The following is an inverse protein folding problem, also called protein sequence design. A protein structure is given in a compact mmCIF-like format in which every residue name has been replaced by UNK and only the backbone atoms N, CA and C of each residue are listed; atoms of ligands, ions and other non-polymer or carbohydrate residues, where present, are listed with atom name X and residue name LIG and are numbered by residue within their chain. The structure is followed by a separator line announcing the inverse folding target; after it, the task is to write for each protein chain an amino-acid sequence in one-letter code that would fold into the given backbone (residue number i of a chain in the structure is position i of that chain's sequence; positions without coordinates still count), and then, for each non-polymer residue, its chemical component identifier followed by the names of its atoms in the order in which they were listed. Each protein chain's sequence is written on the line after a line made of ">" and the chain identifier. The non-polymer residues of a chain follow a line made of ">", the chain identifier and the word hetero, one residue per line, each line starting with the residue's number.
data_IF_363956148303
#
_entry.id   IF_363956148303
#
_cell.length_a   1.000
_cell.length_b   1.000
_cell.length_c   1.000
_cell.angle_alpha   90.00
_cell.angle_beta   90.00
_cell.angle_gamma   90.00
#
_symmetry.space_group_name_H-M   'P 1'
#
loop_
_entity.id
_entity.type
_entity.pdbx_description
1 polymer ?
#
# COMPACT_ATOMS: atom_id res chain seq x y z
N UNK A 1 7.62 -8.30 0.94
CA UNK A 1 7.64 -8.49 -0.66
C UNK A 1 8.70 -9.16 -1.46
N UNK A 2 9.61 -9.85 -1.12
CA UNK A 2 10.64 -10.55 -1.65
C UNK A 2 9.78 -11.88 -1.66
N UNK A 3 9.01 -12.63 -0.72
CA UNK A 3 8.26 -14.05 -0.55
C UNK A 3 7.26 -13.63 -1.32
N UNK A 4 6.27 -13.17 -1.17
CA UNK A 4 4.98 -12.53 -2.06
C UNK A 4 5.63 -12.36 -3.46
N UNK A 5 6.41 -12.44 -3.93
CA UNK A 5 7.15 -11.76 -5.60
C UNK A 5 7.83 -13.47 -5.36
N UNK A 6 8.01 -14.18 -4.85
CA UNK A 6 8.65 -15.21 -4.66
C UNK A 6 6.98 -16.18 -5.02
N UNK A 7 5.90 -16.36 -4.08
CA UNK A 7 5.10 -17.34 -4.05
C UNK A 7 4.21 -16.79 -5.72
N UNK A 8 4.60 -15.30 -6.39
CA UNK A 8 3.48 -15.05 -7.30
C UNK A 8 4.47 -15.62 -8.72
N UNK A 9 5.37 -15.58 -8.87
CA UNK A 9 6.58 -15.95 -9.64
C UNK A 9 6.83 -17.58 -10.04
N UNK A 10 6.63 -18.51 -8.36
CA UNK A 10 6.83 -19.68 -8.24
C UNK A 10 5.70 -20.46 -7.69
N UNK A 11 4.60 -20.43 -7.99
CA UNK A 11 3.58 -20.75 -7.38
C UNK A 11 3.54 -22.12 -6.69
N UNK A 12 4.14 -23.28 -7.26
CA UNK A 12 4.56 -24.25 -6.43
C UNK A 12 5.13 -24.27 -5.39
N UNK A 13 5.68 -23.27 -4.89
CA UNK A 13 6.98 -22.94 -3.81
C UNK A 13 5.83 -22.87 -2.75
N UNK A 14 5.33 -23.73 -1.45
CA UNK A 14 4.63 -23.66 -0.30
C UNK A 14 5.59 -23.50 0.73
N UNK A 15 6.90 -23.71 0.84
CA UNK A 15 7.62 -23.27 1.76
C UNK A 15 8.92 -22.14 1.88
N UNK A 16 9.75 -21.08 2.26
CA UNK A 16 10.38 -20.28 1.68
C UNK A 16 11.11 -20.41 3.47
N UNK A 17 12.48 -20.88 3.55
CA UNK A 17 13.33 -20.59 4.86
C UNK A 17 14.24 -19.90 4.61
N UNK A 18 15.15 -19.25 5.31
CA UNK A 18 15.59 -18.18 5.40
C UNK A 18 15.76 -16.84 4.35
N UNK A 19 14.21 -17.02 3.67
CA UNK A 19 14.65 -15.97 2.37
C UNK A 19 15.32 -16.65 1.41
N UNK A 20 15.84 -17.66 0.82
CA UNK A 20 16.19 -18.47 0.26
C UNK A 20 16.20 -19.59 -0.47
N UNK A 21 15.66 -20.52 0.65
CA UNK A 21 15.96 -22.28 0.39
C UNK A 21 14.09 -22.37 0.28
N UNK A 22 13.80 -23.01 -1.16
CA UNK A 22 12.19 -22.80 -1.11
C UNK A 22 11.76 -24.02 -1.68
N UNK A 23 10.60 -24.60 -1.01
CA UNK A 23 10.29 -26.36 -1.38
C UNK A 23 8.59 -26.24 -1.50
N UNK A 24 8.36 -26.93 -2.71
CA UNK A 24 7.37 -27.53 -3.02
C UNK A 24 6.31 -28.26 -1.51
N UNK A 25 5.63 -28.72 -1.75
CA UNK A 25 4.65 -29.14 -1.08
C UNK A 25 4.84 -31.18 -0.94
N UNK A 26 5.81 -31.44 -1.90
CA UNK A 26 6.44 -32.67 -1.61
C UNK A 26 7.47 -32.66 -0.81
N UNK A 27 7.87 -31.48 -0.57
CA UNK A 27 9.80 -31.15 0.18
C UNK A 27 10.87 -30.99 -0.94
N UNK A 28 10.60 -31.12 -2.06
CA UNK A 28 11.49 -30.72 -3.10
C UNK A 28 11.93 -29.63 -2.91
N UNK A 29 13.59 -29.32 -3.26
CA UNK A 29 13.72 -27.92 -3.53
C UNK A 29 13.36 -27.31 -4.81
N UNK A 30 13.09 -26.20 -4.51
CA UNK A 30 12.43 -25.80 -6.19
C UNK A 30 13.86 -24.49 -6.76
N UNK A 31 14.32 -24.70 -7.27
CA UNK A 31 14.65 -23.40 -7.98
C UNK A 31 14.23 -22.23 -8.54
N UNK A 32 14.68 -21.11 -8.09
CA UNK A 32 13.86 -19.67 -8.27
C UNK A 32 14.45 -19.08 -9.50
N UNK A 33 13.70 -18.51 -10.74
CA UNK A 33 14.27 -17.59 -11.19
C UNK A 33 14.32 -16.39 -11.23
N UNK A 34 15.98 -16.01 -10.33
CA UNK A 34 15.87 -15.13 -10.04
C UNK A 34 15.54 -13.19 -10.37
N UNK A 35 15.33 -13.74 -11.84
CA UNK A 35 15.57 -12.39 -12.98
C UNK A 35 13.86 -11.96 -12.62
N UNK A 36 12.79 -13.19 -12.78
CA UNK A 36 11.31 -12.80 -12.37
C UNK A 36 10.84 -12.23 -11.10
N UNK A 37 11.46 -13.16 -9.94
CA UNK A 37 11.50 -12.85 -8.56
C UNK A 37 12.25 -11.21 -8.55
N UNK A 38 12.93 -10.59 -9.08
CA UNK A 38 13.81 -9.44 -8.84
C UNK A 38 12.70 -8.35 -9.77
N UNK A 39 12.28 -8.76 -11.07
CA UNK A 39 11.09 -7.61 -12.01
C UNK A 39 9.59 -7.60 -10.62
N UNK A 40 9.42 -8.55 -10.18
CA UNK A 40 7.94 -8.97 -9.20
C UNK A 40 8.20 -8.35 -7.84
N UNK A 41 9.63 -8.12 -7.38
CA UNK A 41 9.37 -7.52 -5.97
C UNK A 41 9.87 -5.74 -6.89
N UNK A 42 10.24 -5.32 -7.37
CA UNK A 42 10.55 -4.49 -8.26
C UNK A 42 8.66 -3.45 -8.72
N UNK A 43 8.60 -4.54 -8.93
CA UNK A 43 6.69 -4.09 -9.70
C UNK A 43 5.91 -3.73 -8.12
N UNK A 44 5.70 -4.95 -6.86
CA UNK A 44 5.25 -4.82 -5.66
C UNK A 44 5.71 -3.43 -5.16
N UNK A 45 7.20 -2.59 -4.84
CA UNK A 45 8.27 -1.68 -4.54
C UNK A 45 6.84 -0.62 -4.79
N UNK A 46 7.08 -0.48 -6.64
CA UNK A 46 6.68 0.49 -7.18
C UNK A 46 5.32 0.74 -7.06
N UNK A 47 4.03 -0.52 -7.13
CA UNK A 47 2.81 -0.27 -6.49
C UNK A 47 2.48 0.06 -4.77
N UNK A 48 3.52 -0.32 -4.13
CA UNK A 48 3.62 -0.10 -2.52
C UNK A 48 3.98 1.69 -2.80
N UNK A 49 4.79 1.97 -3.36
CA UNK A 49 5.14 3.48 -3.24
C UNK A 49 4.25 4.59 -4.10
N UNK A 50 3.72 3.79 -5.24
CA UNK A 50 2.36 4.97 -5.81
C UNK A 50 1.45 4.91 -4.98
N UNK A 51 0.91 4.72 -3.86
CA UNK A 51 0.05 4.15 -2.68
C UNK A 51 0.33 4.87 -1.51
N UNK A 52 1.71 5.54 -1.59
CA UNK A 52 2.30 6.13 -0.33
C UNK A 52 1.19 7.17 -0.03
N UNK A 53 1.02 8.18 -0.92
CA UNK A 53 0.11 9.36 -0.78
C UNK A 53 -1.07 9.25 -0.08
N UNK A 54 -1.78 7.91 -0.20
CA UNK A 54 -2.98 7.53 0.01
C UNK A 54 -2.95 6.67 1.64
N UNK A 55 -2.39 6.59 2.22
CA UNK A 55 -1.37 5.77 3.18
C UNK A 55 -1.03 6.92 4.27
N UNK A 56 -0.64 8.10 3.90
CA UNK A 56 0.00 9.47 4.98
C UNK A 56 -1.54 10.14 4.98
N UNK A 57 -2.44 10.51 3.85
CA UNK A 57 -3.69 10.93 4.15
C UNK A 57 -4.47 10.44 4.52
N UNK A 58 -4.73 8.76 4.69
CA UNK A 58 -5.23 8.41 5.53
C UNK A 58 -4.94 8.78 7.15
N UNK A 59 -4.27 8.53 7.38
CA UNK A 59 -3.07 8.76 8.65
C UNK A 59 -3.87 9.92 9.34
N UNK A 60 -3.50 11.65 8.37
CA UNK A 60 -3.87 12.82 8.56
C UNK A 60 -5.33 13.31 8.80
N UNK A 61 -6.02 12.49 7.80
CA UNK A 61 -7.58 12.74 8.08
C UNK A 61 -8.44 12.84 8.97
N UNK A 62 -9.09 13.66 9.48
CA UNK A 62 -10.17 13.89 10.54
C UNK A 62 -10.75 12.96 10.56
N UNK A 63 -11.48 11.50 11.64
CA UNK A 63 -12.38 11.06 12.06
C UNK A 63 -13.29 11.57 10.85
N UNK A 64 -14.57 10.47 10.27
CA UNK A 64 -15.76 10.85 9.61
C UNK A 64 -16.35 11.08 10.43
N UNK A 65 -16.97 11.54 11.54
CA UNK A 65 -17.57 12.03 12.96
C UNK A 65 -17.34 13.55 12.47
N UNK A 66 -15.89 13.90 12.61
CA UNK A 66 -15.49 15.22 12.89
C UNK A 66 -15.53 15.57 11.22
N UNK A 67 -15.12 15.07 10.41
CA UNK A 67 -15.34 15.65 8.86
C UNK A 67 -16.87 16.22 8.60
N UNK A 68 -17.82 14.90 9.11
CA UNK A 68 -19.69 15.20 9.40
C UNK A 68 -19.48 16.19 10.01
N UNK A 69 -18.90 16.84 10.89
CA UNK A 69 -19.68 17.92 12.06
C UNK A 69 -19.21 19.30 11.07
N UNK A 70 -18.01 19.18 11.22
CA UNK A 70 -17.16 20.40 9.92
C UNK A 70 -18.08 20.79 8.66
N UNK A 71 -18.70 19.52 8.05
CA UNK A 71 -19.60 19.76 6.90
C UNK A 71 -20.71 20.37 7.60
N UNK A 72 -21.12 19.74 8.29
CA UNK A 72 -22.84 20.97 8.91
C UNK A 72 -22.72 21.95 8.83
N UNK A 73 -21.30 22.16 10.08
CA UNK A 73 -20.98 23.72 10.54
C UNK A 73 -20.87 24.52 9.10
N UNK A 74 -20.17 24.43 8.03
CA UNK A 74 -20.02 24.80 6.36
C UNK A 74 -21.44 25.05 6.15
N UNK A 75 -22.22 23.98 6.23
CA UNK A 75 -23.56 24.34 5.49
C UNK A 75 -24.43 25.54 5.87
N UNK A 76 -24.21 25.65 7.61
CA UNK A 76 -25.40 26.78 8.25
C UNK A 76 -24.23 27.96 8.39
N UNK A 77 -22.76 27.91 8.28
CA UNK A 77 -22.39 28.97 9.43
C UNK A 77 -21.48 29.63 8.13
N UNK A 78 -21.39 29.06 6.81
CA UNK A 78 -20.79 29.98 5.21
C UNK A 78 -19.17 29.67 5.48
N UNK A 79 -18.72 28.82 6.18
CA UNK A 79 -17.11 28.46 6.66
C UNK A 79 -16.95 27.43 5.84
N UNK A 80 -15.49 27.41 5.55
CA UNK A 80 -14.75 26.11 4.09
C UNK A 80 -14.04 25.72 5.15
N UNK A 81 -13.76 25.26 6.55
CA UNK A 81 -13.36 24.17 6.90
C UNK A 81 -13.08 22.82 6.53
N UNK A 82 -13.95 22.13 5.93
CA UNK A 82 -13.83 20.71 5.78
C UNK A 82 -13.10 20.83 4.27
N UNK A 83 -13.25 21.92 3.79
CA UNK A 83 -12.48 21.84 2.30
C UNK A 83 -10.97 21.97 2.65
N UNK A 84 -10.78 23.27 3.58
CA UNK A 84 -9.61 23.48 3.67
C UNK A 84 -8.44 22.54 4.49
N UNK A 85 -9.43 21.47 5.79
CA UNK A 85 -8.57 20.82 6.05
C UNK A 85 -8.42 19.42 5.08
N UNK A 86 -9.49 19.30 4.41
CA UNK A 86 -8.95 18.19 2.95
C UNK A 86 -8.24 18.15 2.08
N UNK A 87 -8.41 19.70 1.51
CA UNK A 87 -7.26 20.60 0.70
C UNK A 87 -5.63 20.57 1.21
N UNK A 88 -5.16 21.02 2.63
CA UNK A 88 -3.93 21.26 2.73
C UNK A 88 -3.80 19.87 3.03
N UNK A 89 -4.11 18.82 3.18
CA UNK A 89 -3.76 17.29 3.47
C UNK A 89 -3.43 16.95 1.85
N UNK A 90 -4.44 16.71 1.18
CA UNK A 90 -4.32 16.65 -0.08
C UNK A 90 -2.89 17.69 -0.82
N UNK A 91 -2.51 18.78 -0.74
CA UNK A 91 -0.93 19.80 -0.90
C UNK A 91 -0.17 18.98 -0.59
N UNK A 92 -0.26 18.63 1.04
CA UNK A 92 0.91 17.56 1.90
C UNK A 92 1.29 16.58 1.29
N UNK A 93 0.38 15.64 0.71
CA UNK A 93 0.70 14.46 0.12
C UNK A 93 0.18 14.67 -1.51
N UNK A 94 0.97 15.27 -2.43
CA UNK A 94 0.22 15.02 -3.99
C UNK A 94 -0.01 13.59 -4.31
N UNK A 95 -1.24 13.54 -4.88
CA UNK A 95 -1.04 11.82 -5.69
C UNK A 95 -0.01 12.47 -6.87
N UNK A 96 0.83 11.76 -7.31
CA UNK A 96 1.69 11.41 -8.37
C UNK A 96 1.38 10.69 -8.72
#
# INVERSE_FOLDING_TARGET
>A
MKDQAIYNTHPNVVEIINGTDCFDDNGNSVVLDDSKVAIELANLEAEYNAQDYARKRAIEYASLEEQADMKYWDSVNGTSTWVDHISAIKAKYPKS
#
